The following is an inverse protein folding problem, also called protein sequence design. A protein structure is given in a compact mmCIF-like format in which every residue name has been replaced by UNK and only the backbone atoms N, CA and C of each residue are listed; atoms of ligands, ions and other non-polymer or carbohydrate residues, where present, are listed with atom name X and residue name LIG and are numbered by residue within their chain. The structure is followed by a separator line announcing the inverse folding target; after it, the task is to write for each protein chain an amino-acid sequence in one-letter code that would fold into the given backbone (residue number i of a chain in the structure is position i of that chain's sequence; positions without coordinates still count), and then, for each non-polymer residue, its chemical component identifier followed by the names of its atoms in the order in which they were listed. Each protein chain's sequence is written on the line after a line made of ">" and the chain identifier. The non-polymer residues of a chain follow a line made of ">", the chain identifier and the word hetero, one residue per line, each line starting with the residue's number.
data_IF_876113244305
#
_entry.id   IF_876113244305
#
_cell.length_a   1.000
_cell.length_b   1.000
_cell.length_c   1.000
_cell.angle_alpha   90.00
_cell.angle_beta   90.00
_cell.angle_gamma   90.00
#
_symmetry.space_group_name_H-M   'P 1'
#
loop_
_entity.id
_entity.type
_entity.pdbx_description
1 polymer ?
#
# COMPACT_ATOMS: atom_id res chain seq x y z
N UNK A 1 7.39 3.69 -3.62
CA UNK A 1 7.33 2.69 -3.32
C UNK A 1 6.57 0.98 -3.17
N UNK A 2 7.08 0.48 -2.54
CA UNK A 2 6.29 -0.91 -3.08
C UNK A 2 5.71 -2.09 -2.26
N UNK A 3 4.95 -2.56 -1.52
CA UNK A 3 4.67 -3.85 -0.73
C UNK A 3 4.90 -5.42 -1.31
N UNK A 4 5.95 -5.91 -0.59
CA UNK A 4 5.74 -7.28 -0.61
C UNK A 4 5.11 -8.03 0.00
N UNK A 5 4.00 -9.08 -0.27
CA UNK A 5 3.74 -10.46 0.33
C UNK A 5 4.54 -11.81 -0.12
N UNK A 6 5.13 -12.46 1.64
CA UNK A 6 6.34 -13.37 1.21
C UNK A 6 4.86 -14.63 1.63
N UNK A 7 5.17 -15.68 0.73
CA UNK A 7 4.41 -17.47 1.61
C UNK A 7 2.42 -17.09 1.18
N UNK A 8 2.38 -16.38 0.32
CA UNK A 8 1.11 -16.18 -0.40
C UNK A 8 1.01 -16.93 -1.63
N UNK A 9 -0.55 -17.68 -1.97
CA UNK A 9 -0.71 -18.30 -3.36
C UNK A 9 -0.66 -16.77 -4.36
N UNK A 10 -0.20 -16.90 -5.18
CA UNK A 10 -0.64 -16.51 -6.35
C UNK A 10 -1.83 -16.32 -7.10
N UNK A 11 -2.33 -15.28 -7.92
CA UNK A 11 -2.04 -14.19 -7.68
C UNK A 11 -2.35 -13.51 -6.48
N UNK A 12 -1.82 -12.54 -5.89
CA UNK A 12 -1.63 -12.12 -4.29
C UNK A 12 -2.58 -10.43 -5.19
N UNK A 13 -3.10 -9.53 -4.39
CA UNK A 13 -4.08 -8.77 -4.65
C UNK A 13 -3.70 -7.45 -3.15
N UNK A 14 -3.46 -6.46 -3.73
CA UNK A 14 -2.93 -5.09 -2.75
C UNK A 14 -3.80 -4.52 -2.91
N UNK A 15 -4.09 -4.19 -1.48
CA UNK A 15 -5.07 -2.78 -1.18
C UNK A 15 -3.82 -1.89 -0.47
N UNK A 16 -4.66 -0.53 -0.17
CA UNK A 16 -4.27 0.39 1.22
C UNK A 16 -4.81 1.51 1.24
N UNK A 17 -5.20 1.84 2.18
CA UNK A 17 -5.76 2.82 2.63
C UNK A 17 -5.20 3.41 3.54
N UNK A 18 -5.72 4.84 4.10
CA UNK A 18 -4.98 6.25 4.29
C UNK A 18 -3.98 6.69 3.55
N UNK A 19 -3.35 6.43 2.26
CA UNK A 19 -2.60 7.04 1.43
C UNK A 19 -3.20 8.76 1.53
N UNK A 20 -1.99 9.36 1.35
CA UNK A 20 -2.41 10.94 0.93
C UNK A 20 -3.25 11.15 -0.23
N UNK A 21 -4.16 11.82 -0.57
CA UNK A 21 -4.39 12.10 -1.43
C UNK A 21 -3.33 12.67 -2.95
N UNK A 22 -3.70 11.84 -4.24
CA UNK A 22 -2.37 11.67 -5.22
C UNK A 22 -2.29 10.64 -4.88
N UNK A 23 -1.66 9.83 -4.16
CA UNK A 23 -1.23 8.65 -4.01
C UNK A 23 -2.43 7.42 -4.28
N UNK A 24 -1.54 6.33 -5.00
CA UNK A 24 -2.25 5.34 -5.08
C UNK A 24 -1.64 3.77 -5.41
N UNK A 25 -2.44 2.63 -4.78
CA UNK A 25 -1.82 1.51 -5.12
C UNK A 25 -1.77 0.67 -6.20
N UNK A 26 -1.47 0.00 -6.75
CA UNK A 26 -1.21 -0.92 -7.73
C UNK A 26 -1.32 -2.21 -7.27
N UNK A 27 -2.86 -2.98 -7.62
CA UNK A 27 -3.57 -4.04 -6.73
C UNK A 27 -2.49 -4.92 -7.40
N UNK A 28 -1.72 -5.01 -8.30
CA UNK A 28 -1.39 -6.68 -8.29
C UNK A 28 0.17 -6.34 -8.30
N UNK A 29 0.79 -5.39 -8.27
CA UNK A 29 2.15 -5.51 -8.23
C UNK A 29 2.68 -5.06 -6.75
N UNK A 30 1.74 -4.19 -6.05
CA UNK A 30 1.55 -3.97 -4.99
C UNK A 30 2.92 -1.86 -4.80
N UNK A 31 2.63 -2.05 -6.25
CA UNK A 31 3.33 -0.33 -6.10
C UNK A 31 2.65 0.76 -5.70
N UNK A 32 3.03 1.47 -4.80
CA UNK A 32 2.44 2.98 -4.14
C UNK A 32 2.97 4.01 -5.24
N UNK A 33 2.55 4.81 -6.08
CA UNK A 33 2.67 5.84 -6.78
C UNK A 33 2.08 6.94 -6.86
N UNK A 34 2.40 8.14 -7.51
CA UNK A 34 1.64 9.32 -7.54
C UNK A 34 1.78 10.44 -7.42
N UNK A 35 1.55 11.68 -6.94
CA UNK A 35 1.69 12.77 -6.69
C UNK A 35 1.03 13.29 -5.48
N UNK A 36 1.39 13.12 -4.19
CA UNK A 36 0.97 13.68 -2.76
C UNK A 36 0.49 14.82 -2.90
N UNK A 37 -0.93 15.09 -2.81
CA UNK A 37 -1.26 16.40 -2.63
C UNK A 37 -0.99 17.30 -1.27
N UNK A 38 -0.14 17.32 -0.44
CA UNK A 38 -0.32 17.75 1.25
C UNK A 38 1.44 17.47 1.11
N UNK A 39 1.92 17.79 2.41
CA UNK A 39 3.31 17.33 3.08
C UNK A 39 2.48 17.16 4.76
N UNK A 40 2.86 16.13 5.29
CA UNK A 40 3.01 15.52 6.73
C UNK A 40 2.85 13.93 6.39
N UNK A 41 3.15 13.48 7.96
CA UNK A 41 3.11 11.81 8.41
C UNK A 41 1.84 11.53 8.29
N UNK A 42 1.22 10.25 7.73
CA UNK A 42 -0.03 9.82 7.82
C UNK A 42 0.53 7.93 8.26
N UNK A 43 -0.39 7.63 8.61
CA UNK A 43 -0.55 5.86 8.95
C UNK A 43 -1.37 5.75 7.85
N UNK A 44 -0.30 4.47 7.35
CA UNK A 44 -1.14 3.81 5.96
C UNK A 44 -1.46 2.52 6.40
N UNK A 45 -2.59 2.14 6.25
CA UNK A 45 -2.91 0.56 6.43
C UNK A 45 -2.85 -0.20 4.61
N UNK A 46 -1.43 -1.12 4.80
CA UNK A 46 -1.59 -2.11 3.34
C UNK A 46 -2.03 -3.46 3.79
N UNK A 47 -2.90 -3.72 2.46
CA UNK A 47 -3.48 -5.26 2.85
C UNK A 47 -2.92 -6.13 1.79
N UNK A 48 -2.54 -6.92 1.85
CA UNK A 48 -2.34 -8.31 0.43
C UNK A 48 -3.48 -9.13 1.03
N UNK A 49 -4.21 -9.93 -0.33
CA UNK A 49 -4.73 -10.88 0.06
C UNK A 49 -4.34 -11.73 -0.87
N UNK A 50 -4.03 -13.16 -0.64
CA UNK A 50 -3.82 -14.28 -2.22
C UNK A 50 -5.12 -15.13 -2.29
N UNK A 51 -4.86 -15.26 -3.34
CA UNK A 51 -5.64 -16.66 -4.18
C UNK A 51 -6.79 -17.26 -3.55
N UNK A 52 -6.30 -17.70 -1.95
CA UNK A 52 -7.03 -19.03 -1.19
C UNK A 52 -7.79 -18.00 -0.46
N UNK A 53 -7.54 -16.59 -0.20
CA UNK A 53 -8.42 -15.73 0.47
C UNK A 53 -7.67 -15.51 1.64
N UNK A 54 -6.68 -15.81 1.85
CA UNK A 54 -6.08 -15.14 3.32
C UNK A 54 -5.51 -13.48 3.06
N UNK A 55 -5.53 -13.18 4.22
CA UNK A 55 -5.48 -11.28 4.15
C UNK A 55 -4.53 -11.35 5.25
N UNK A 56 -3.25 -10.71 4.88
CA UNK A 56 -2.73 -9.82 5.99
C UNK A 56 -2.49 -8.61 5.76
N UNK A 57 -2.42 -7.68 7.02
CA UNK A 57 -2.20 -6.38 7.03
C UNK A 57 -1.26 -5.57 7.67
N UNK A 58 -0.75 -5.07 7.71
CA UNK A 58 0.41 -3.96 7.94
C UNK A 58 -0.18 -2.47 7.91
N UNK A 59 0.25 -1.69 9.20
CA UNK A 59 0.22 -0.17 8.89
C UNK A 59 1.60 0.49 9.60
N UNK A 60 1.78 1.29 8.38
CA UNK A 60 3.16 1.89 8.98
C UNK A 60 3.02 3.40 8.67
N UNK A 61 3.72 4.61 9.35
CA UNK A 61 3.95 5.67 8.93
C UNK A 61 4.50 5.84 7.33
N UNK A 62 3.71 6.58 7.12
CA UNK A 62 4.37 7.32 5.83
C UNK A 62 4.58 8.70 5.79
N UNK A 63 5.36 9.28 5.63
CA UNK A 63 6.44 10.78 5.89
C UNK A 63 6.21 10.78 4.38
N UNK A 64 5.44 11.98 3.94
CA UNK A 64 5.59 13.08 2.24
C UNK A 64 6.24 14.31 2.93
N UNK A 65 7.64 14.18 2.05
CA UNK A 65 7.71 15.62 2.04
C UNK A 65 7.73 16.10 1.25
N UNK A 66 7.22 17.48 1.13
CA UNK A 66 7.34 18.43 -0.16
C UNK A 66 8.25 19.47 0.50
N UNK A 67 8.92 19.61 -0.62
CA UNK A 67 10.64 20.88 0.03
C UNK A 67 10.06 22.18 -0.66
#
# INVERSE_FOLDING_TARGET
>A
MRLTATGGLPPVRYAATGLPWGLSVDAATGRISGKPWGSGTVQVTATATDASGATVTAAFPLTVNWF
#
